data_IF_122308284226
#
_entry.id   IF_122308284226
#
_cell.length_a   1.000
_cell.length_b   1.000
_cell.length_c   1.000
_cell.angle_alpha   90.00
_cell.angle_beta   90.00
_cell.angle_gamma   90.00
#
_symmetry.space_group_name_H-M   'P 1'
#
loop_
_entity.id
_entity.type
_entity.pdbx_description
1 polymer ?
#
# COMPACT_ATOMS: atom_id res chain seq x y z
N UNK A 1 -12.97 34.68 20.79
CA UNK A 1 -13.47 33.83 19.87
C UNK A 1 -13.03 32.56 20.02
N UNK A 2 -14.03 31.43 20.25
CA UNK A 2 -12.88 29.95 20.59
C UNK A 2 -13.11 29.49 18.54
N UNK A 3 -11.49 29.39 18.66
CA UNK A 3 -11.53 28.41 17.29
C UNK A 3 -11.86 27.00 17.03
N UNK A 4 -12.74 26.80 16.78
CA UNK A 4 -13.47 25.55 16.87
C UNK A 4 -12.03 24.14 15.55
N UNK A 5 -11.91 24.84 14.90
CA UNK A 5 -10.66 24.24 14.26
C UNK A 5 -9.87 23.59 15.26
N UNK A 6 -9.34 24.37 15.61
CA UNK A 6 -7.82 23.84 16.72
C UNK A 6 -9.05 22.39 17.74
N UNK A 7 -9.43 23.36 17.97
CA UNK A 7 -10.48 22.48 19.14
C UNK A 7 -10.27 21.19 18.94
N UNK A 8 -11.16 20.94 17.45
CA UNK A 8 -11.35 19.59 16.69
C UNK A 8 -9.89 18.84 16.41
N UNK A 9 -8.88 19.47 16.28
CA UNK A 9 -7.54 19.00 15.81
C UNK A 9 -6.92 18.33 17.15
N UNK A 10 -6.91 19.14 17.82
CA UNK A 10 -6.29 18.74 19.26
C UNK A 10 -7.32 17.82 20.09
N UNK A 11 -8.71 17.31 19.90
CA UNK A 11 -9.58 16.31 20.61
C UNK A 11 -9.10 14.77 19.51
N UNK A 12 -8.84 15.51 18.49
CA UNK A 12 -8.79 14.21 17.43
C UNK A 12 -6.98 13.91 18.31
N UNK A 13 -6.10 14.86 18.21
CA UNK A 13 -4.80 14.28 18.64
C UNK A 13 -4.81 13.32 19.89
N UNK A 14 -5.73 13.82 20.53
CA UNK A 14 -5.89 13.05 21.84
C UNK A 14 -6.30 11.58 21.97
N UNK A 15 -7.48 11.71 20.89
CA UNK A 15 -8.35 10.18 21.14
C UNK A 15 -7.55 9.09 20.06
N UNK A 16 -6.61 9.85 19.25
CA UNK A 16 -5.86 9.02 17.74
C UNK A 16 -5.05 8.15 17.89
N UNK A 17 -4.72 7.98 19.38
CA UNK A 17 -2.87 7.92 19.46
C UNK A 17 -2.98 6.13 18.37
N UNK A 18 -2.28 6.72 17.07
CA UNK A 18 -1.40 5.43 16.25
C UNK A 18 -0.30 5.07 16.97
N UNK A 19 -0.70 3.82 17.57
CA UNK A 19 0.45 2.80 18.23
C UNK A 19 1.15 2.13 17.15
N UNK A 20 2.17 1.83 16.25
CA UNK A 20 2.55 1.05 15.65
C UNK A 20 2.57 -0.57 15.89
N UNK A 21 2.44 -1.25 15.59
CA UNK A 21 2.90 -2.42 16.25
C UNK A 21 3.62 -2.88 15.48
N UNK A 22 4.50 -3.39 16.30
CA UNK A 22 6.45 -3.93 15.67
C UNK A 22 5.99 -5.13 16.32
N UNK A 23 5.83 -5.87 17.15
CA UNK A 23 5.89 -7.16 18.45
C UNK A 23 5.78 -8.67 16.65
N UNK A 24 4.77 -8.00 15.69
CA UNK A 24 4.47 -9.01 14.63
C UNK A 24 4.20 -8.62 13.57
N UNK A 25 3.92 -9.75 12.71
CA UNK A 25 3.73 -9.15 11.17
C UNK A 25 1.95 -8.80 10.84
N UNK A 26 1.77 -7.85 10.32
CA UNK A 26 0.36 -8.16 9.86
C UNK A 26 0.43 -9.04 8.47
N UNK A 27 -0.89 -9.23 8.06
CA UNK A 27 -1.34 -10.14 6.54
C UNK A 27 -1.13 -9.10 5.60
N UNK A 28 -1.32 -7.76 5.77
CA UNK A 28 -1.36 -6.23 4.75
C UNK A 28 0.56 -6.30 4.98
N UNK A 29 1.35 -6.52 5.61
CA UNK A 29 2.25 -6.73 5.16
C UNK A 29 3.16 -7.55 4.19
N UNK A 30 2.36 -8.41 3.74
CA UNK A 30 2.94 -8.95 1.82
C UNK A 30 2.77 -8.09 1.42
N UNK A 31 2.05 -6.79 1.13
CA UNK A 31 2.19 -5.46 0.27
C UNK A 31 3.97 -5.27 -0.30
N UNK A 32 4.26 -5.50 1.38
CA UNK A 32 5.65 -5.06 1.17
C UNK A 32 7.00 -5.84 0.16
N UNK A 33 6.07 -6.97 -0.12
CA UNK A 33 7.23 -8.06 -1.31
C UNK A 33 6.64 -7.81 -2.36
N UNK A 34 5.36 -6.79 -2.61
CA UNK A 34 5.06 -6.74 -3.94
C UNK A 34 5.76 -6.07 -5.15
N UNK A 35 5.94 -6.17 -6.35
CA UNK A 35 6.89 -5.25 -6.83
C UNK A 35 6.51 -3.61 -6.99
N UNK A 36 7.26 -2.57 -6.23
CA UNK A 36 6.06 -0.90 -6.16
C UNK A 36 5.77 -0.83 -8.01
N UNK A 37 6.45 -1.56 -8.47
CA UNK A 37 5.76 -0.63 -10.08
C UNK A 37 4.23 -1.80 -10.21
N UNK A 38 3.57 -2.91 -9.65
CA UNK A 38 2.85 -3.82 -9.65
C UNK A 38 2.08 -3.14 -8.93
N UNK A 39 2.19 -2.05 -7.72
CA UNK A 39 1.48 -1.16 -6.49
C UNK A 39 1.79 -1.94 -5.05
N UNK A 40 2.87 -1.99 -5.23
CA UNK A 40 3.33 -2.61 -3.78
C UNK A 40 3.76 -1.81 -3.04
N UNK A 41 4.07 -2.00 -2.01
CA UNK A 41 5.17 -0.86 -0.44
C UNK A 41 6.45 -0.78 -0.81
N UNK A 42 7.13 0.31 -0.41
CA UNK A 42 8.49 0.42 -0.21
C UNK A 42 8.29 -0.61 0.92
N UNK A 43 10.04 -1.48 0.75
CA UNK A 43 10.75 -2.61 1.53
C UNK A 43 11.10 -1.70 2.62
N UNK A 44 11.63 -0.36 2.35
CA UNK A 44 12.31 0.32 3.59
C UNK A 44 11.76 1.18 3.91
N UNK A 45 10.39 1.25 3.73
CA UNK A 45 9.23 1.41 4.85
C UNK A 45 8.98 0.77 5.96
N UNK A 46 8.95 -1.04 5.22
CA UNK A 46 8.99 -1.76 6.38
C UNK A 46 9.78 -1.71 7.53
N UNK A 47 11.27 -1.94 6.83
CA UNK A 47 12.24 -1.40 8.02
C UNK A 47 12.48 -0.57 9.06
N UNK A 48 12.06 0.57 8.17
CA UNK A 48 12.43 1.54 9.45
C UNK A 48 11.42 1.38 10.40
N UNK A 49 10.04 0.86 9.72
CA UNK A 49 8.86 0.88 10.69
C UNK A 49 9.27 -0.43 11.91
N UNK A 50 9.76 -1.32 12.00
CA UNK A 50 10.50 -2.27 12.58
C UNK A 50 11.46 -1.73 13.51
N UNK A 51 12.59 -1.16 13.09
CA UNK A 51 13.47 -0.37 13.87
C UNK A 51 12.95 1.10 14.00
N UNK A 52 12.02 1.34 14.71
CA UNK A 52 11.17 2.49 15.29
C UNK A 52 11.73 3.80 15.26
N UNK A 53 12.03 3.77 13.69
CA UNK A 53 13.09 5.40 13.17
C UNK A 53 11.88 6.36 13.30
N UNK A 54 12.04 7.49 13.24
CA UNK A 54 11.77 8.74 13.66
C UNK A 54 10.50 8.59 12.17
N UNK A 55 9.71 9.08 12.28
CA UNK A 55 8.24 9.65 11.50
C UNK A 55 7.60 10.71 11.37
N UNK A 56 7.12 11.15 10.54
CA UNK A 56 6.29 11.96 10.66
C UNK A 56 4.62 11.97 11.24
N UNK A 57 4.15 12.58 12.38
CA UNK A 57 2.95 12.42 12.69
C UNK A 57 1.93 12.37 11.81
N UNK A 58 0.47 11.34 12.27
CA UNK A 58 -0.56 11.08 10.59
C UNK A 58 -1.36 12.28 11.60
N UNK A 59 -1.48 13.13 10.46
CA UNK A 59 -2.10 14.77 10.69
C UNK A 59 -3.29 14.20 10.54
N UNK A 60 -4.30 15.30 11.39
CA UNK A 60 -6.01 14.92 11.59
C UNK A 60 -6.76 14.81 10.45
N UNK A 61 -6.49 14.95 9.44
CA UNK A 61 -7.27 14.84 7.88
C UNK A 61 -6.65 13.77 7.19
N UNK A 62 -5.50 13.11 7.91
CA UNK A 62 -5.51 11.65 7.49
C UNK A 62 -6.04 10.28 8.36
N UNK A 63 -6.28 10.93 9.82
CA UNK A 63 -7.00 9.95 11.11
C UNK A 63 -8.74 9.98 10.35
N UNK A 64 -8.70 11.12 9.74
CA UNK A 64 -10.43 11.62 9.12
C UNK A 64 -10.69 10.81 8.39
N UNK A 65 -9.11 10.15 7.38
CA UNK A 65 -9.76 9.55 6.47
C UNK A 65 -9.76 7.69 6.56
N UNK A 66 -8.98 7.29 7.56
CA UNK A 66 -9.26 6.28 8.27
C UNK A 66 -10.55 5.83 9.18
N UNK A 67 -11.03 6.68 9.79
CA UNK A 67 -12.19 6.27 10.46
C UNK A 67 -13.33 6.46 9.58
N UNK A 68 -13.61 7.01 8.51
CA UNK A 68 -14.38 7.25 7.52
C UNK A 68 -14.30 5.74 6.58
N UNK A 69 -13.43 5.50 6.46
CA UNK A 69 -12.83 3.84 6.29
C UNK A 69 -13.20 2.86 6.44
N UNK A 70 -13.54 2.90 7.93
CA UNK A 70 -13.67 1.93 8.88
C UNK A 70 -15.09 2.05 9.36
N UNK A 71 -15.74 3.43 9.12
CA UNK A 71 -16.93 3.21 9.17
C UNK A 71 -18.38 2.83 8.15
N UNK A 72 -17.36 3.36 6.89
CA UNK A 72 -18.26 2.88 5.50
C UNK A 72 -18.05 1.48 5.87
N UNK A 73 -16.83 0.53 5.91
CA UNK A 73 -16.98 -1.19 5.28
C UNK A 73 -17.69 -1.57 6.86
N UNK A 74 -17.96 -1.12 8.12
CA UNK A 74 -19.24 -1.55 9.35
C UNK A 74 -20.30 -1.17 8.62
N UNK A 75 -20.69 -0.36 8.04
CA UNK A 75 -22.32 0.01 7.07
C UNK A 75 -21.71 -0.99 6.26
N UNK A 76 -21.04 -1.08 5.18
CA UNK A 76 -21.36 -2.29 3.96
C UNK A 76 -21.35 -3.73 4.42
N UNK A 77 -20.78 -3.87 5.33
CA UNK A 77 -21.01 -5.47 6.27
C UNK A 77 -22.81 -5.51 6.69
N UNK A 78 -23.02 -4.62 7.02
CA UNK A 78 -24.48 -4.78 7.15
C UNK A 78 -25.92 -4.57 6.46
N UNK A 79 -25.11 -4.27 5.01
CA UNK A 79 -25.62 -4.27 3.54
C UNK A 79 -25.52 -5.83 3.21
N UNK A 80 -24.37 -6.51 3.49
CA UNK A 80 -23.92 -7.78 3.32
C UNK A 80 -24.80 -9.02 3.63
N UNK A 81 -24.61 -8.97 5.01
CA UNK A 81 -25.66 -9.45 5.65
C UNK A 81 -27.31 -9.46 5.42
N UNK A 82 -27.86 -8.57 5.08
CA UNK A 82 -28.90 -8.24 4.68
C UNK A 82 -29.08 -9.43 2.99
N UNK A 83 -28.20 -8.76 2.15
CA UNK A 83 -28.37 -9.39 0.97
C UNK A 83 -27.85 -10.87 0.94
N UNK A 84 -26.83 -11.68 1.69
CA UNK A 84 -26.11 -12.78 2.06
C UNK A 84 -27.53 -13.95 2.23
N UNK A 85 -28.23 -13.40 3.25
CA UNK A 85 -30.08 -13.90 3.70
C UNK A 85 -30.74 -14.17 2.10
N UNK A 86 -30.44 -13.54 1.94
CA UNK A 86 -31.59 -13.24 -0.16
C UNK A 86 -30.86 -13.94 -0.93
N UNK A 87 -29.79 -14.20 -0.77
CA UNK A 87 -29.14 -15.32 -2.00
C UNK A 87 -28.26 -16.72 -1.03
N UNK A 88 -28.85 -17.98 -0.14
CA UNK A 88 -28.35 -18.64 0.22
C UNK A 88 -26.94 -18.62 0.20
N UNK A 89 -26.33 -17.40 0.85
CA UNK A 89 -24.80 -16.96 1.46
C UNK A 89 -24.66 -17.17 2.89
N UNK A 90 -23.85 -17.97 3.49
CA UNK A 90 -24.09 -18.75 4.62
C UNK A 90 -22.55 -17.93 5.14
N UNK A 91 -22.55 -17.15 6.31
CA UNK A 91 -21.51 -16.58 6.80
C UNK A 91 -20.80 -17.52 8.12
N UNK A 92 -19.70 -17.96 7.79
CA UNK A 92 -18.97 -18.67 8.39
C UNK A 92 -18.80 -18.19 9.64
N UNK A 93 -17.81 -17.03 9.35
CA UNK A 93 -17.46 -16.18 10.49
C UNK A 93 -17.09 -14.56 9.37
N UNK A 94 -17.19 -13.71 10.79
CA UNK A 94 -17.14 -12.10 10.49
C UNK A 94 -15.87 -11.44 11.39
N UNK A 95 -15.10 -10.71 10.77
CA UNK A 95 -13.87 -10.15 11.57
C UNK A 95 -13.37 -10.80 12.31
N UNK A 96 -13.05 -12.14 12.11
CA UNK A 96 -12.08 -12.83 12.29
C UNK A 96 -10.88 -12.51 12.60
N UNK A 97 -10.18 -12.80 13.95
CA UNK A 97 -9.02 -12.72 13.74
C UNK A 97 -8.06 -13.97 13.43
N UNK A 98 -6.72 -13.86 12.79
CA UNK A 98 -6.49 -15.04 12.05
C UNK A 98 -5.37 -14.79 12.36
N UNK A 99 -4.37 -15.80 12.59
CA UNK A 99 -3.07 -15.94 12.69
C UNK A 99 -2.00 -17.11 12.51
N UNK A 100 -1.06 -16.83 11.48
CA UNK A 100 0.03 -18.02 10.97
C UNK A 100 0.99 -18.24 12.18
N UNK A 101 1.09 -19.24 12.51
CA UNK A 101 2.14 -20.09 13.53
C UNK A 101 3.71 -19.78 13.09
N UNK A 102 3.95 -19.07 12.71
CA UNK A 102 5.47 -18.39 12.18
C UNK A 102 6.37 -17.80 13.46
N UNK A 103 7.43 -17.94 13.43
CA UNK A 103 8.35 -17.79 14.45
C UNK A 103 7.72 -16.45 15.08
N UNK A 104 7.69 -15.49 14.62
CA UNK A 104 6.99 -14.39 15.18
C UNK A 104 5.44 -13.85 14.60
N UNK A 105 4.62 -15.08 14.63
CA UNK A 105 3.12 -14.84 13.91
C UNK A 105 2.98 -13.68 13.26
N UNK A 106 2.43 -14.00 11.85
CA UNK A 106 1.46 -13.20 10.91
C UNK A 106 0.76 -12.98 11.48
N UNK A 107 -0.31 -12.09 11.90
CA UNK A 107 -1.89 -12.11 12.58
C UNK A 107 -2.42 -10.83 11.38
N UNK A 108 -3.41 -11.09 11.31
CA UNK A 108 -4.89 -10.04 10.72
C UNK A 108 -6.14 -10.20 11.29
N UNK A 109 -6.81 -9.94 10.54
CA UNK A 109 -8.21 -10.02 10.97
C UNK A 109 -8.93 -10.19 9.26
N UNK A 110 -9.75 -10.82 9.33
CA UNK A 110 -10.40 -10.90 7.71
C UNK A 110 -11.38 -10.15 8.18
N UNK A 111 -12.52 -9.66 6.88
CA UNK A 111 -13.75 -9.22 7.42
C UNK A 111 -14.94 -10.32 7.06
N UNK A 112 -14.64 -11.54 6.03
CA UNK A 112 -15.49 -12.57 5.69
C UNK A 112 -15.04 -13.92 5.41
N UNK A 113 -15.74 -15.12 6.04
CA UNK A 113 -15.31 -16.49 5.69
C UNK A 113 -17.11 -16.47 5.39
N UNK A 114 -17.58 -17.09 4.04
CA UNK A 114 -18.66 -17.45 3.63
C UNK A 114 -18.45 -18.44 2.85
N UNK A 115 -19.68 -19.21 2.66
CA UNK A 115 -19.91 -20.45 1.57
C UNK A 115 -21.01 -20.11 0.80
N UNK A 116 -21.05 -20.84 0.14
CA UNK A 116 -22.11 -20.41 -1.44
C UNK A 116 -22.00 -21.86 -2.04
N UNK A 117 -23.10 -22.42 -2.28
CA UNK A 117 -22.70 -24.25 -3.40
C UNK A 117 -21.98 -25.20 -3.30
N UNK A 118 -21.19 -25.17 -1.67
CA UNK A 118 -20.02 -25.96 -1.46
C UNK A 118 -18.90 -24.92 -1.53
N UNK A 119 -19.05 -23.81 -2.21
CA UNK A 119 -17.95 -23.78 -2.16
C UNK A 119 -17.44 -22.36 -0.93
N UNK A 120 -15.75 -22.33 -0.54
CA UNK A 120 -15.33 -21.58 0.73
C UNK A 120 -14.82 -20.24 0.44
N UNK A 121 -14.91 -19.08 0.57
CA UNK A 121 -14.31 -17.76 0.27
C UNK A 121 -14.09 -16.63 1.29
N UNK A 122 -12.94 -16.78 1.53
CA UNK A 122 -12.51 -15.25 2.10
C UNK A 122 -12.86 -14.23 0.99
N UNK A 123 -13.36 -13.15 1.73
CA UNK A 123 -13.56 -11.70 1.01
C UNK A 123 -13.01 -10.70 2.30
N UNK A 124 -12.39 -9.91 1.64
CA UNK A 124 -12.02 -8.26 2.18
C UNK A 124 -12.44 -7.46 1.55
N UNK A 125 -13.00 -5.87 2.04
CA UNK A 125 -13.88 -5.06 1.54
C UNK A 125 -12.40 -3.79 1.75
N UNK A 126 -12.36 -2.82 0.70
CA UNK A 126 -11.95 -1.82 0.37
C UNK A 126 -12.50 -1.02 0.30
N UNK A 127 -12.17 0.49 0.00
CA UNK A 127 -13.39 1.59 -0.12
C UNK A 127 -12.24 2.32 -0.88
N UNK A 128 -12.55 2.96 -1.67
CA UNK A 128 -11.61 3.90 -2.87
C UNK A 128 -12.57 5.33 -3.06
N UNK A 129 -11.37 6.08 -3.46
CA UNK A 129 -12.34 7.86 -3.98
C UNK A 129 -12.84 7.19 -5.19
N UNK A 130 -13.36 8.25 -5.58
CA UNK A 130 -14.56 7.68 -7.00
C UNK A 130 -13.07 7.95 -8.24
N UNK A 131 -12.36 8.64 -8.25
CA UNK A 131 -11.01 8.60 -9.55
C UNK A 131 -10.10 7.58 -9.09
N UNK A 132 -10.15 7.09 -8.50
CA UNK A 132 -8.97 6.11 -8.00
C UNK A 132 -10.35 4.87 -8.14
N UNK A 133 -11.71 4.56 -7.83
CA UNK A 133 -12.43 3.65 -8.37
C UNK A 133 -12.71 3.25 -9.72
N UNK A 134 -12.73 4.44 -10.48
CA UNK A 134 -12.86 4.36 -12.01
C UNK A 134 -11.63 3.70 -12.98
N UNK A 135 -10.79 3.75 -12.25
CA UNK A 135 -9.40 2.98 -12.99
C UNK A 135 -9.37 1.89 -12.79
N UNK A 136 -10.12 1.02 -11.96
CA UNK A 136 -10.19 -0.13 -11.55
C UNK A 136 -10.52 -1.38 -12.67
N UNK A 137 -10.83 -0.86 -13.82
CA UNK A 137 -11.16 -1.99 -15.20
C UNK A 137 -10.13 -2.85 -15.04
N UNK A 138 -8.48 -2.79 -14.64
CA UNK A 138 -7.18 -3.99 -14.79
C UNK A 138 -7.66 -5.01 -13.74
N UNK A 139 -8.24 -4.64 -12.49
CA UNK A 139 -8.62 -5.71 -11.36
C UNK A 139 -8.42 -4.94 -9.68
N UNK A 140 -8.58 -5.55 -8.69
CA UNK A 140 -7.51 -4.94 -7.94
C UNK A 140 -6.33 -5.18 -7.59
N UNK A 141 -5.66 -4.06 -6.90
CA UNK A 141 -4.47 -4.21 -6.60
C UNK A 141 -3.66 -5.52 -6.03
N UNK A 142 -2.40 -6.00 -6.55
CA UNK A 142 -2.22 -7.27 -6.57
C UNK A 142 -1.81 -7.32 -4.71
N UNK A 143 -1.29 -6.11 -3.96
CA UNK A 143 -0.97 -6.40 -2.44
C UNK A 143 -2.43 -6.27 -2.28
N UNK A 144 -3.72 -6.22 -2.27
CA UNK A 144 -4.89 -6.78 -1.69
C UNK A 144 -5.45 -7.94 -2.14
N UNK A 145 -4.74 -8.15 -3.49
CA UNK A 145 -5.08 -9.95 -3.45
C UNK A 145 -4.04 -10.73 -2.51
N UNK A 146 -3.29 -10.70 -2.54
CA UNK A 146 -2.22 -11.26 -1.68
C UNK A 146 -2.61 -10.89 -0.02
N UNK A 147 -3.08 -10.12 0.05
CA UNK A 147 -3.30 -9.95 1.25
C UNK A 147 -4.91 -10.72 2.00
N UNK A 148 -5.75 -11.33 0.74
CA UNK A 148 -6.61 -12.27 1.09
C UNK A 148 -6.11 -13.60 0.79
N UNK A 149 -5.10 -13.63 0.33
CA UNK A 149 -4.31 -15.20 -0.03
C UNK A 149 -3.92 -15.39 1.15
N UNK A 150 -3.13 -14.75 2.05
CA UNK A 150 -2.82 -14.38 3.47
C UNK A 150 -3.93 -15.30 4.51
N UNK A 151 -5.11 -14.59 4.15
CA UNK A 151 -5.93 -14.75 4.80
C UNK A 151 -6.79 -16.05 4.69
N UNK A 152 -6.65 -16.71 3.39
CA UNK A 152 -7.06 -18.39 3.23
C UNK A 152 -6.12 -18.83 3.87
N UNK A 153 -4.31 -18.67 3.44
CA UNK A 153 -3.75 -19.57 4.14
C UNK A 153 -3.93 -19.42 5.35
N UNK A 154 -3.93 -18.83 6.29
CA UNK A 154 -4.38 -18.51 7.69
C UNK A 154 -5.49 -19.38 8.28
N UNK A 155 -6.66 -19.50 7.68
CA UNK A 155 -7.86 -20.41 8.05
C UNK A 155 -7.75 -21.69 7.26
N UNK A 156 -6.60 -22.08 6.41
CA UNK A 156 -6.33 -23.45 5.77
C UNK A 156 -5.31 -24.07 7.47
N UNK A 157 -4.33 -23.42 7.97
CA UNK A 157 -3.84 -23.69 9.45
C UNK A 157 -4.73 -23.63 10.04
N UNK A 158 -5.71 -22.85 10.27
CA UNK A 158 -6.25 -22.67 11.67
C UNK A 158 -7.79 -23.76 11.76
N UNK A 159 -8.43 -23.78 10.71
CA UNK A 159 -9.46 -24.99 10.50
C UNK A 159 -9.13 -25.89 9.32
N UNK A 160 -9.66 -26.98 9.61
CA UNK A 160 -9.35 -28.44 9.04
C UNK A 160 -9.70 -28.16 7.29
N UNK A 161 -10.12 -27.13 6.24
CA UNK A 161 -10.39 -26.97 5.51
C UNK A 161 -10.02 -25.46 4.77
N UNK A 162 -9.88 -26.08 3.06
CA UNK A 162 -9.37 -24.73 2.25
C UNK A 162 -10.21 -23.77 1.64
N UNK A 163 -9.95 -22.29 1.68
CA UNK A 163 -10.82 -21.48 0.92
C UNK A 163 -10.78 -21.98 -0.18
N UNK A 164 -11.22 -21.81 -1.48
CA UNK A 164 -11.45 -22.02 -3.22
C UNK A 164 -11.06 -20.75 -3.52
N UNK A 165 -11.71 -19.49 -3.00
CA UNK A 165 -11.47 -18.45 -3.48
C UNK A 165 -11.45 -17.15 -2.49
N UNK A 166 -10.82 -16.37 -3.36
CA UNK A 166 -10.79 -14.64 -2.37
C UNK A 166 -11.32 -14.21 -3.55
N UNK A 167 -12.23 -13.19 -2.37
CA UNK A 167 -12.80 -11.97 -3.03
C UNK A 167 -12.92 -11.02 -2.48
N UNK A 168 -12.22 -9.80 -3.12
CA UNK A 168 -11.87 -8.49 -2.94
C UNK A 168 -13.68 -7.28 -3.87
N UNK A 169 -14.29 -7.03 -2.46
CA UNK A 169 -15.28 -5.89 -2.98
C UNK A 169 -14.40 -4.99 -2.36
N UNK A 170 -14.76 -3.95 -3.02
CA UNK A 170 -14.94 -2.70 -3.55
C UNK A 170 -15.77 -1.40 -3.37
N UNK A 171 -15.29 -0.24 -2.42
CA UNK A 171 -16.54 0.04 -2.67
C UNK A 171 -16.34 1.86 -2.95
N UNK A 172 -16.89 2.47 -3.80
CA UNK A 172 -16.56 3.96 -3.53
C UNK A 172 -17.41 4.74 -2.30
N UNK A 173 -16.15 5.67 -1.76
CA UNK A 173 -16.45 6.39 -0.71
C UNK A 173 -17.45 7.84 -1.22
N UNK A 174 -17.14 7.61 -2.55
CA UNK A 174 -17.99 8.95 -2.99
C UNK A 174 -19.85 8.75 -3.34
N UNK A 175 -20.08 7.69 -3.65
CA UNK A 175 -20.80 6.52 -3.75
C UNK A 175 -21.57 6.84 -5.66
N UNK A 176 -20.86 7.64 -6.07
CA UNK A 176 -21.28 7.54 -7.72
C UNK A 176 -21.39 6.05 -8.18
N UNK A 177 -20.53 5.32 -7.95
CA UNK A 177 -20.28 3.77 -8.95
C UNK A 177 -20.48 2.63 -7.93
N UNK A 178 -20.78 3.25 -6.96
CA UNK A 178 -21.39 2.65 -5.43
C UNK A 178 -20.21 0.62 -5.52
N UNK A 179 -20.07 -0.05 -6.01
CA UNK A 179 -19.84 -1.57 -5.54
C UNK A 179 -18.59 -1.96 -6.63
N UNK A 180 -17.73 -2.97 -6.62
CA UNK A 180 -17.27 -3.95 -7.74
C UNK A 180 -16.86 -5.03 -6.78
N UNK A 181 -17.29 -6.02 -7.35
CA UNK A 181 -15.89 -7.24 -6.53
C UNK A 181 -15.78 -7.70 -7.38
N UNK A 182 -14.48 -8.35 -7.20
CA UNK A 182 -13.37 -9.34 -7.89
C UNK A 182 -12.78 -10.65 -7.23
N UNK A 183 -12.84 -11.69 -7.82
CA UNK A 183 -12.79 -12.90 -7.72
C UNK A 183 -11.95 -13.82 -8.02
N UNK A 184 -11.30 -14.24 -7.50
CA UNK A 184 -9.86 -15.46 -7.67
C UNK A 184 -9.70 -16.85 -7.24
N UNK A 185 -9.25 -17.73 -7.97
CA UNK A 185 -9.13 -18.84 -7.10
C UNK A 185 -7.93 -18.67 -6.05
N UNK A 186 -7.44 -19.28 -4.88
CA UNK A 186 -6.69 -20.01 -3.92
C UNK A 186 -6.34 -20.61 -4.66
N UNK A 187 -4.73 -20.37 -4.91
CA UNK A 187 -3.96 -21.78 -5.75
C UNK A 187 -2.82 -22.19 -4.40
N UNK A 188 -2.08 -23.13 -4.25
CA UNK A 188 -1.17 -23.41 -3.91
C UNK A 188 0.00 -22.34 -4.01
N UNK A 189 -0.10 -22.08 -5.50
CA UNK A 189 1.38 -21.06 -5.85
C UNK A 189 0.99 -19.69 -5.24
N UNK A 190 0.09 -19.49 -5.28
CA UNK A 190 -0.23 -17.94 -4.11
C UNK A 190 0.17 -17.91 -3.23
N UNK A 191 -0.44 -19.58 -2.23
CA UNK A 191 -0.01 -19.26 -0.97
C UNK A 191 0.82 -19.52 -0.73
N UNK A 192 2.41 -20.35 -1.56
CA UNK A 192 3.38 -20.64 -1.31
C UNK A 192 4.35 -19.42 -1.59
N UNK A 193 3.66 -18.34 -2.92
CA UNK A 193 4.48 -16.61 -2.71
C UNK A 193 4.18 -16.28 -1.48
N UNK A 194 2.88 -16.11 -0.79
CA UNK A 194 2.53 -15.64 0.42
C UNK A 194 3.77 -15.78 1.42
N UNK A 195 3.90 -17.11 1.41
CA UNK A 195 4.86 -17.73 2.43
C UNK A 195 6.43 -17.19 2.34
N UNK A 196 6.89 -17.13 1.20
CA UNK A 196 8.28 -16.62 0.76
C UNK A 196 8.21 -15.26 0.97
N UNK A 197 7.14 -14.26 0.81
CA UNK A 197 6.79 -13.18 1.04
C UNK A 197 7.66 -13.23 2.50
N UNK A 198 6.61 -13.26 3.60
CA UNK A 198 6.61 -13.48 5.14
C UNK A 198 8.31 -14.05 5.29
N UNK A 199 8.86 -15.06 4.32
CA UNK A 199 10.29 -15.32 4.62
C UNK A 199 11.49 -14.28 4.37
N UNK A 200 11.07 -13.55 3.28
CA UNK A 200 11.57 -12.56 2.74
C UNK A 200 11.54 -10.98 4.10
N UNK A 201 10.30 -11.09 4.74
CA UNK A 201 10.03 -10.03 5.73
C UNK A 201 10.60 -10.16 6.37
N UNK A 202 10.70 -11.46 7.48
CA UNK A 202 11.70 -11.66 8.48
C UNK A 202 12.91 -11.36 8.92
N UNK A 203 13.60 -11.77 7.26
CA UNK A 203 15.30 -11.59 7.00
C UNK A 203 15.02 -10.51 6.67
N UNK A 204 14.84 -9.31 6.41
CA UNK A 204 14.87 -8.03 6.29
C UNK A 204 14.31 -7.08 7.84
N UNK A 205 13.45 -8.12 8.76
CA UNK A 205 13.02 -7.25 9.85
C UNK A 205 14.56 -7.54 10.81
N UNK A 206 15.23 -8.70 10.70
CA UNK A 206 16.42 -8.73 11.10
C UNK A 206 17.73 -8.52 10.73
N UNK A 207 17.44 -7.74 9.80
CA UNK A 207 18.87 -7.09 9.00
C UNK A 207 19.21 -5.77 9.69
N UNK A 208 19.90 -5.71 9.68
CA UNK A 208 20.45 -4.46 10.08
C UNK A 208 21.07 -3.37 9.49
N UNK A 209 20.86 -3.66 7.51
CA UNK A 209 20.76 -2.78 7.27
C UNK A 209 19.72 -2.40 6.39
N UNK A 210 19.32 -1.33 5.76
CA UNK A 210 18.28 -0.78 5.70
C UNK A 210 18.41 -1.14 4.03
N UNK A 211 17.08 -1.94 3.12
CA UNK A 211 16.63 -2.26 1.86
C UNK A 211 17.04 -0.96 0.97
N UNK A 212 17.53 -0.91 -0.01
CA UNK A 212 17.34 0.31 -0.57
C UNK A 212 16.18 1.23 -1.26
N UNK A 213 16.76 2.68 -1.40
CA UNK A 213 15.74 3.14 -1.53
C UNK A 213 14.88 2.98 -3.25
N UNK A 214 13.71 3.23 -3.01
CA UNK A 214 13.01 2.76 -4.59
C UNK A 214 13.75 3.90 -5.52
N UNK A 215 13.91 3.15 -6.88
CA UNK A 215 14.30 4.11 -7.99
C UNK A 215 13.40 5.32 -8.31
N UNK A 216 13.87 6.33 -9.06
CA UNK A 216 13.27 7.79 -9.61
C UNK A 216 12.84 6.81 -10.93
N UNK A 217 11.92 7.51 -11.20
CA UNK A 217 11.69 7.35 -12.93
C UNK A 217 11.96 8.68 -13.56
N UNK A 218 12.69 8.63 -14.58
CA UNK A 218 13.22 9.61 -15.62
C UNK A 218 12.94 9.05 -17.06
N UNK A 219 11.92 10.54 -17.16
CA UNK A 219 11.72 10.38 -18.73
C UNK A 219 12.07 11.84 -19.32
N UNK A 220 12.18 11.89 -20.78
CA UNK A 220 12.76 12.93 -21.46
C UNK A 220 11.43 13.90 -22.29
N UNK A 221 11.53 15.25 -22.84
CA UNK A 221 10.17 15.77 -23.87
C UNK A 221 11.15 16.36 -24.49
N UNK A 222 11.14 16.42 -25.72
CA UNK A 222 11.77 17.05 -26.64
C UNK A 222 10.98 18.34 -26.84
N UNK A 223 12.39 19.24 -26.48
CA UNK A 223 11.55 20.91 -26.83
C UNK A 223 12.49 21.11 -28.09
N UNK A 224 12.04 22.63 -28.63
CA UNK A 224 12.99 22.90 -29.83
C UNK A 224 14.37 23.05 -30.11
N UNK A 225 14.74 23.39 -28.71
CA UNK A 225 16.62 23.48 -28.62
C UNK A 225 17.29 22.27 -28.12
N UNK A 226 16.49 21.11 -27.04
CA UNK A 226 16.91 20.53 -25.77
C UNK A 226 15.71 19.45 -25.59
N UNK A 227 16.14 18.55 -24.61
CA UNK A 227 15.73 17.33 -24.12
C UNK A 227 15.41 17.61 -22.36
N UNK A 228 14.31 18.31 -22.27
CA UNK A 228 14.30 18.41 -20.37
C UNK A 228 13.92 16.84 -19.61
N UNK A 229 14.76 16.91 -18.90
CA UNK A 229 14.80 15.77 -18.12
C UNK A 229 13.59 16.25 -16.93
N UNK A 230 12.79 15.01 -16.68
CA UNK A 230 11.53 15.06 -15.73
C UNK A 230 12.19 13.55 -14.75
N UNK A 231 12.19 14.19 -13.48
CA UNK A 231 12.37 13.08 -12.61
C UNK A 231 11.18 12.79 -12.36
N UNK A 232 10.79 11.99 -12.00
CA UNK A 232 9.27 11.59 -11.04
C UNK A 232 9.66 10.89 -9.68
N UNK A 233 9.12 11.00 -8.29
CA UNK A 233 9.38 10.06 -7.25
C UNK A 233 8.41 9.35 -7.53
N UNK A 234 8.64 7.81 -7.07
CA UNK A 234 7.52 6.68 -6.05
C UNK A 234 6.38 7.51 -5.96
N UNK A 235 5.16 6.97 -5.80
CA UNK A 235 4.32 7.39 -5.08
C UNK A 235 4.18 7.05 -4.05
N UNK A 236 5.02 5.52 -3.77
CA UNK A 236 5.05 5.46 -2.10
C UNK A 236 5.79 5.74 -1.35
N UNK A 237 7.10 7.34 -1.58
CA UNK A 237 7.53 8.14 -0.95
C UNK A 237 6.51 9.33 -0.73
N UNK A 238 5.60 9.69 -1.82
CA UNK A 238 4.51 10.73 -1.37
C UNK A 238 3.53 10.48 -0.12
N UNK A 239 3.40 8.81 0.24
CA UNK A 239 2.64 8.56 1.10
C UNK A 239 3.11 8.00 2.54
N UNK A 240 4.38 8.24 2.34
CA UNK A 240 5.73 7.56 3.56
C UNK A 240 5.88 8.46 4.48
N UNK A 241 5.12 7.74 5.68
CA UNK A 241 5.48 8.52 7.10
C UNK A 241 6.90 9.01 7.34
N UNK A 242 8.02 7.98 6.83
CA UNK A 242 9.39 8.19 7.24
C UNK A 242 10.19 9.24 5.72
N UNK A 243 9.06 9.69 5.12
CA UNK A 243 10.02 10.43 4.24
C UNK A 243 10.00 11.92 4.01
N UNK A 244 11.46 12.17 4.39
CA UNK A 244 12.16 13.67 5.28
C UNK A 244 12.32 13.61 6.72
N UNK A 245 12.41 12.60 7.27
CA UNK A 245 12.50 12.51 8.47
C UNK A 245 14.08 11.41 8.81
N UNK A 246 13.63 10.25 8.75
CA UNK A 246 14.40 9.04 8.79
C UNK A 246 14.77 8.43 7.46
N UNK A 247 14.36 8.81 6.09
CA UNK A 247 14.19 8.79 4.78
C UNK A 247 14.43 9.84 4.31
N UNK A 248 15.22 10.08 3.33
CA UNK A 248 14.81 11.02 2.26
C UNK A 248 14.66 10.22 1.21
N UNK A 249 13.79 10.21 0.59
CA UNK A 249 13.40 10.44 -1.24
C UNK A 249 14.11 11.00 -2.15
N UNK A 250 14.06 10.57 -3.33
CA UNK A 250 14.65 11.44 -4.35
C UNK A 250 14.26 13.68 -4.41
N UNK A 251 13.24 13.75 -3.73
CA UNK A 251 13.32 14.86 -3.81
C UNK A 251 12.11 15.25 -2.79
N UNK A 252 12.25 16.63 -1.92
CA UNK A 252 11.11 17.12 -0.73
C UNK A 252 9.80 16.75 -1.59
N UNK A 253 9.24 16.29 -0.21
CA UNK A 253 7.80 16.27 -0.24
C UNK A 253 6.67 17.69 -0.94
N UNK A 254 7.34 19.11 -0.56
CA UNK A 254 6.70 19.98 -0.83
C UNK A 254 7.26 20.14 -2.76
N UNK A 255 8.15 19.53 -3.23
CA UNK A 255 8.08 19.73 -4.40
C UNK A 255 6.80 18.56 -5.36
N UNK A 256 6.62 19.54 -6.37
CA UNK A 256 5.99 19.05 -7.31
C UNK A 256 6.71 17.50 -7.74
N UNK A 257 5.82 15.97 -7.80
CA UNK A 257 5.86 14.94 -8.54
C UNK A 257 6.49 14.69 -9.92
N UNK A 258 6.52 15.33 -10.53
CA UNK A 258 7.06 15.49 -11.80
C UNK A 258 6.89 17.07 -12.51
N UNK A 259 8.85 17.23 -12.10
CA UNK A 259 9.51 18.77 -12.55
C UNK A 259 10.62 18.50 -13.48
N UNK A 260 10.97 19.28 -14.27
CA UNK A 260 12.12 19.42 -15.50
C UNK A 260 13.04 19.96 -14.29
N UNK A 261 14.14 18.71 -14.12
CA UNK A 261 15.07 19.08 -13.17
C UNK A 261 16.97 19.16 -14.01
N UNK A 262 16.77 19.20 -15.48
CA UNK A 262 17.73 19.96 -16.02
C UNK A 262 17.20 19.60 -17.28
N UNK A 263 18.41 19.62 -18.46
CA UNK A 263 18.00 19.48 -19.94
C UNK A 263 19.83 18.55 -20.14
N UNK A 264 19.23 17.90 -21.59
CA UNK A 264 20.26 16.93 -22.22
C UNK A 264 20.28 17.73 -23.55
N UNK A 265 21.55 18.22 -23.31
CA UNK A 265 22.64 19.01 -24.86
C UNK A 265 23.64 18.09 -24.62
N UNK A 266 23.58 18.14 -26.05
CA UNK A 266 25.46 17.92 -26.46
C UNK A 266 26.33 17.11 -25.88
N UNK A 267 25.22 15.54 -25.62
CA UNK A 267 25.96 14.69 -24.54
C UNK A 267 26.35 14.80 -23.45
N UNK A 268 25.47 16.01 -22.54
CA UNK A 268 25.73 16.20 -21.06
C UNK A 268 24.21 16.29 -20.65
N UNK A 269 24.79 16.20 -19.53
CA UNK A 269 23.11 16.61 -18.38
C UNK A 269 23.71 17.61 -17.44
N UNK A 270 22.87 18.94 -17.96
CA UNK A 270 23.31 19.95 -17.58
C UNK A 270 21.52 20.25 -15.73
N UNK A 271 21.79 20.12 -15.05
CA UNK A 271 21.21 20.41 -13.62
C UNK A 271 20.66 21.82 -13.85
N UNK A 272 19.49 22.26 -13.81
CA UNK A 272 18.81 23.17 -13.37
C UNK A 272 19.60 24.08 -11.87
N UNK A 273 19.88 25.21 -11.63
CA UNK A 273 20.32 25.50 -10.26
C UNK A 273 19.59 25.48 -8.94
N UNK A 274 18.17 25.85 -9.23
CA UNK A 274 17.14 24.99 -8.52
C UNK A 274 17.36 23.69 -7.64
N UNK A 275 17.53 22.88 -8.44
CA UNK A 275 17.93 21.44 -8.46
C UNK A 275 19.03 21.00 -7.31
N UNK A 276 20.09 21.95 -6.48
CA UNK A 276 20.63 21.08 -5.57
C UNK A 276 19.86 20.44 -4.37
N UNK A 277 18.07 21.19 -3.83
CA UNK A 277 17.93 19.73 -3.61
C UNK A 277 17.53 18.18 -3.75
N UNK A 278 17.52 17.97 -5.17
CA UNK A 278 18.02 16.43 -5.89
C UNK A 278 18.66 15.63 -4.66
N UNK A 279 18.38 14.85 -3.94
CA UNK A 279 19.54 13.76 -3.86
C UNK A 279 20.69 13.20 -4.54
N UNK A 280 21.69 13.17 -3.71
CA UNK A 280 22.72 12.38 -4.92
C UNK A 280 22.27 11.71 -5.97
N UNK A 281 21.44 10.03 -4.64
CA UNK A 281 21.63 9.25 -5.69
C UNK A 281 20.20 9.26 -6.93
N UNK A 282 19.60 10.31 -6.39
CA UNK A 282 18.84 10.63 -7.90
C UNK A 282 19.47 11.41 -9.51
N UNK A 283 20.31 12.20 -8.74
CA UNK A 283 21.33 13.21 -9.84
C UNK A 283 22.31 11.58 -10.55
N UNK A 284 22.88 11.10 -9.30
CA UNK A 284 23.79 9.74 -10.08
C UNK A 284 22.60 8.98 -11.13
N UNK A 285 21.12 8.63 -10.95
CA UNK A 285 20.55 7.81 -11.32
C UNK A 285 20.39 8.33 -12.66
N UNK A 286 20.11 9.78 -12.70
CA UNK A 286 19.68 10.83 -14.26
C UNK A 286 21.33 10.75 -14.84
N UNK A 287 22.35 10.69 -14.66
CA UNK A 287 23.62 10.80 -15.26
C UNK A 287 23.52 9.43 -15.56
N UNK A 288 23.54 8.30 -15.05
CA UNK A 288 23.90 7.22 -15.21
C UNK A 288 22.35 6.25 -16.58
N UNK A 289 21.32 6.79 -16.75
CA UNK A 289 20.12 6.65 -17.54
C UNK A 289 20.83 7.29 -19.30
N UNK A 290 21.52 8.39 -18.95
CA UNK A 290 21.48 8.78 -20.40
C UNK A 290 23.25 8.32 -20.79
N UNK A 291 24.27 8.17 -20.00
CA UNK A 291 25.27 7.26 -20.37
C UNK A 291 25.17 5.83 -20.66
N UNK A 292 23.80 5.28 -20.50
CA UNK A 292 23.70 3.36 -20.72
C UNK A 292 23.04 3.71 -22.16
N UNK A 293 22.13 5.42 -22.39
CA UNK A 293 21.78 5.23 -23.89
C UNK A 293 22.78 5.41 -25.15
N UNK A 294 23.71 5.90 -24.50
CA UNK A 294 25.12 6.17 -25.58
C UNK A 294 25.55 5.08 -26.06
N UNK A 295 25.41 3.74 -25.31
CA UNK A 295 25.83 2.57 -25.63
C UNK A 295 24.84 1.56 -26.66
#
# INVERSE_FOLDING_TARGET
>A
MINLGAVVRDGMDELLKNEWRTDYLHASDIGFTIDPDDGGKCMRQFWLRHEEADRKEVGPGRQLMFEQGNHLEKKVMEYLHSGFRQHDVDIIAEQMNVSLGLPEGVRGRLDFLICSDDSVAVVDIKSKRGGAFQHMDDGPKERNKMQVVVYSWAISKMMQFSPDYGGILVVDREGQNFVRDFWFPITDSLIERAEDGFRRLEKVRGSNTPPPRLDVDISTRENKNNHAIYVKQPWQCRYCDFHEVSCRGAMPSSMETNRVVGYYENGEVRFKDDYSKLEKFARDAVVKHFEGEQR
#
